data_IF_882993176791
#
_entry.id   IF_882993176791
#
_cell.length_a   1.000
_cell.length_b   1.000
_cell.length_c   1.000
_cell.angle_alpha   90.00
_cell.angle_beta   90.00
_cell.angle_gamma   90.00
#
_symmetry.space_group_name_H-M   'P 1'
#
loop_
_entity.id
_entity.type
_entity.pdbx_description
1 polymer ?
#
# COMPACT_ATOMS: atom_id res chain seq x y z
N UNK A 1 -20.28 -49.94 -25.00
CA UNK A 1 -21.56 -49.19 -24.33
C UNK A 1 -20.90 -48.36 -22.97
N UNK A 2 -19.67 -48.39 -22.77
CA UNK A 2 -19.09 -47.68 -21.38
C UNK A 2 -18.27 -46.79 -20.96
N UNK A 3 -17.94 -45.73 -22.02
CA UNK A 3 -16.44 -44.97 -22.01
C UNK A 3 -17.20 -43.00 -22.56
N UNK A 4 -18.27 -43.18 -22.12
CA UNK A 4 -18.47 -41.77 -22.42
C UNK A 4 -19.09 -41.30 -21.04
N UNK A 5 -19.49 -41.46 -19.73
CA UNK A 5 -20.00 -41.04 -18.57
C UNK A 5 -19.01 -40.32 -17.91
N UNK A 6 -17.48 -40.85 -17.74
CA UNK A 6 -16.64 -40.46 -16.82
C UNK A 6 -16.31 -39.09 -16.62
N UNK A 7 -16.64 -38.23 -18.41
CA UNK A 7 -15.20 -37.26 -18.64
C UNK A 7 -16.18 -35.88 -17.73
N UNK A 8 -17.50 -36.02 -17.75
CA UNK A 8 -17.84 -34.66 -17.34
C UNK A 8 -18.25 -34.57 -15.76
N UNK A 9 -18.08 -35.12 -15.02
CA UNK A 9 -17.76 -34.68 -13.62
C UNK A 9 -16.37 -34.16 -13.22
N UNK A 10 -15.53 -33.66 -14.38
CA UNK A 10 -14.17 -33.70 -13.76
C UNK A 10 -14.14 -31.75 -14.57
N UNK A 11 -15.31 -31.39 -14.61
CA UNK A 11 -15.02 -29.49 -15.06
C UNK A 11 -16.10 -28.49 -14.25
N UNK A 12 -16.38 -28.92 -12.86
CA UNK A 12 -16.93 -28.10 -12.66
C UNK A 12 -16.76 -27.35 -10.63
N UNK A 13 -15.66 -28.12 -10.55
CA UNK A 13 -14.92 -27.88 -8.85
C UNK A 13 -13.64 -26.74 -9.86
N UNK A 14 -13.93 -26.00 -10.28
CA UNK A 14 -13.23 -24.65 -10.41
C UNK A 14 -13.74 -24.03 -9.22
N UNK A 15 -13.72 -23.90 -8.21
CA UNK A 15 -13.93 -23.19 -6.74
C UNK A 15 -13.67 -21.49 -7.33
N UNK A 16 -15.33 -21.01 -7.43
CA UNK A 16 -14.87 -19.91 -7.25
C UNK A 16 -14.27 -19.46 -6.42
N UNK A 17 -12.93 -19.27 -5.79
CA UNK A 17 -11.75 -18.19 -4.94
C UNK A 17 -12.06 -17.29 -5.16
N UNK A 18 -13.04 -16.84 -4.62
CA UNK A 18 -13.39 -15.26 -4.39
C UNK A 18 -11.90 -14.72 -3.72
N UNK A 19 -11.18 -14.31 -4.42
CA UNK A 19 -9.98 -13.73 -3.67
C UNK A 19 -10.60 -12.53 -3.06
N UNK A 20 -11.03 -12.28 -1.71
CA UNK A 20 -10.95 -11.51 -0.84
C UNK A 20 -9.50 -10.94 -0.87
N UNK A 21 -8.74 -10.15 -2.11
CA UNK A 21 -7.87 -9.55 -2.37
C UNK A 21 -7.34 -8.42 -0.73
N UNK A 22 -6.71 -9.34 0.19
CA UNK A 22 -6.66 -8.73 1.59
C UNK A 22 -5.12 -7.24 1.36
N UNK A 23 -5.99 -6.27 0.86
CA UNK A 23 -4.98 -5.09 0.34
C UNK A 23 -3.78 -5.19 1.93
N UNK A 24 -2.84 -4.91 1.58
CA UNK A 24 -1.38 -4.53 2.90
C UNK A 24 -0.75 -3.29 3.24
N UNK A 25 -0.55 -2.41 3.69
CA UNK A 25 0.44 -1.13 3.87
C UNK A 25 1.26 -1.85 4.69
N UNK A 26 2.76 -0.88 4.74
CA UNK A 26 3.82 -1.30 5.09
C UNK A 26 3.09 -0.71 7.40
N UNK A 27 3.66 -0.57 8.07
CA UNK A 27 4.10 -0.36 9.50
C UNK A 27 5.56 -0.46 9.74
N UNK A 28 5.16 0.87 10.42
CA UNK A 28 6.98 0.83 11.24
C UNK A 28 6.88 0.95 13.10
N UNK A 29 7.57 0.01 13.37
CA UNK A 29 8.20 -0.10 14.60
C UNK A 29 8.32 1.31 15.10
N UNK A 30 8.91 1.99 14.81
CA UNK A 30 9.34 3.46 15.01
C UNK A 30 9.34 4.42 13.69
N UNK A 31 8.17 5.07 14.29
CA UNK A 31 7.82 6.11 12.81
C UNK A 31 8.87 7.33 12.60
N UNK A 32 9.83 7.25 14.05
CA UNK A 32 11.45 8.33 13.50
C UNK A 32 11.89 7.52 13.09
N UNK A 33 12.10 6.18 12.02
CA UNK A 33 12.88 5.52 11.85
C UNK A 33 12.40 4.75 10.18
N UNK A 34 12.55 5.06 9.08
CA UNK A 34 11.83 4.62 8.19
C UNK A 34 12.26 3.43 7.89
N UNK A 35 13.65 3.01 8.44
CA UNK A 35 13.91 1.37 7.96
C UNK A 35 13.67 0.08 8.76
N UNK A 36 12.91 0.61 9.92
CA UNK A 36 11.76 0.07 10.77
C UNK A 36 10.58 -0.33 10.14
N UNK A 37 10.15 0.10 9.02
CA UNK A 37 8.87 0.12 8.25
C UNK A 37 8.80 -1.36 7.68
N UNK A 38 9.55 -2.42 8.21
CA UNK A 38 9.20 -3.86 7.70
C UNK A 38 8.02 -4.55 8.01
N UNK A 39 7.47 -4.49 8.61
CA UNK A 39 6.30 -4.94 9.20
C UNK A 39 4.78 -4.57 8.27
N UNK A 40 3.88 -5.10 8.32
CA UNK A 40 2.47 -4.98 7.33
C UNK A 40 1.32 -5.11 8.15
N UNK A 41 0.67 -4.23 7.78
CA UNK A 41 -0.95 -4.25 8.59
C UNK A 41 -1.92 -4.90 7.17
N UNK A 42 -2.86 -5.73 7.87
CA UNK A 42 -3.99 -6.32 6.67
C UNK A 42 -4.99 -4.73 6.69
N UNK A 43 -5.49 -4.44 5.29
CA UNK A 43 -6.54 -3.01 5.06
C UNK A 43 -7.86 -3.86 5.41
N UNK A 44 -8.63 -2.78 5.51
CA UNK A 44 -10.27 -3.20 5.64
C UNK A 44 -10.70 -3.42 4.18
N UNK A 45 -11.79 -4.55 3.77
CA UNK A 45 -11.72 -4.92 2.51
C UNK A 45 -12.52 -4.12 1.42
N UNK A 46 -12.49 -2.66 1.92
CA UNK A 46 -13.05 -1.42 1.05
C UNK A 46 -11.89 -0.48 0.95
N UNK A 47 -10.45 -0.76 1.77
CA UNK A 47 -9.39 0.25 1.42
C UNK A 47 -8.41 -0.54 0.32
N UNK A 48 -8.41 0.05 -0.75
CA UNK A 48 -7.65 -0.66 -2.25
C UNK A 48 -6.24 0.56 -1.95
N UNK A 49 -5.96 1.28 -1.26
CA UNK A 49 -4.94 1.70 -1.34
C UNK A 49 -4.03 2.23 -0.20
N UNK A 50 -2.64 2.50 -0.07
CA UNK A 50 -1.69 2.95 1.30
C UNK A 50 -1.32 4.41 0.66
N UNK A 51 -1.88 5.46 1.99
CA UNK A 51 -1.37 6.99 1.63
C UNK A 51 -0.71 6.58 2.69
N UNK A 52 1.02 7.32 2.28
CA UNK A 52 1.90 7.30 3.16
C UNK A 52 2.07 8.79 3.41
N UNK A 53 2.60 8.88 4.51
CA UNK A 53 2.31 10.92 5.31
C UNK A 53 4.03 10.69 5.70
N UNK A 54 4.85 11.92 5.33
CA UNK A 54 5.65 12.20 5.88
C UNK A 54 5.76 13.46 6.66
N UNK A 55 5.67 13.77 7.59
CA UNK A 55 5.89 14.84 8.79
C UNK A 55 6.85 15.25 8.91
N UNK A 56 7.94 16.33 7.74
CA UNK A 56 8.72 17.33 8.04
C UNK A 56 8.73 17.69 9.18
N UNK A 57 7.88 18.64 9.65
CA UNK A 57 8.07 19.33 11.12
C UNK A 57 8.27 18.08 12.27
N UNK A 58 7.68 17.15 12.06
CA UNK A 58 8.29 16.00 13.46
C UNK A 58 9.46 14.99 12.76
N UNK A 59 10.70 15.77 12.78
CA UNK A 59 12.08 15.18 12.28
C UNK A 59 11.52 14.16 11.23
N UNK A 60 10.87 13.99 10.10
CA UNK A 60 10.67 13.26 9.01
C UNK A 60 9.82 11.96 9.73
N UNK A 61 8.66 12.19 10.10
CA UNK A 61 7.92 11.19 10.91
C UNK A 61 7.35 10.83 10.05
N UNK A 62 7.38 9.47 9.37
CA UNK A 62 6.47 8.25 8.58
C UNK A 62 5.58 7.75 9.31
N UNK A 63 4.55 7.50 8.46
CA UNK A 63 3.31 7.00 8.48
C UNK A 63 2.80 6.24 7.41
N UNK A 64 2.06 5.61 7.66
CA UNK A 64 1.38 4.68 6.85
C UNK A 64 -0.08 4.31 6.95
N UNK A 65 -1.59 4.53 5.85
CA UNK A 65 -2.67 4.23 6.25
C UNK A 65 -3.03 3.67 5.12
N UNK A 66 -4.12 3.08 5.47
CA UNK A 66 -5.15 2.05 4.31
C UNK A 66 -6.26 3.23 4.07
N UNK A 67 -6.34 3.51 2.83
CA UNK A 67 -7.62 4.57 2.57
C UNK A 67 -7.76 3.57 1.00
N UNK A 68 -8.89 4.74 0.58
CA UNK A 68 -9.43 4.47 -0.75
C UNK A 68 -8.55 5.26 -1.44
N UNK A 69 -8.40 4.92 -3.05
CA UNK A 69 -8.06 5.43 -4.35
C UNK A 69 -8.02 7.40 -4.22
N UNK A 70 -9.38 7.65 -4.32
CA UNK A 70 -9.72 9.52 -4.44
C UNK A 70 -9.49 9.84 -2.75
N UNK A 71 -9.88 9.55 -1.89
CA UNK A 71 -8.69 9.92 -0.33
C UNK A 71 -7.34 10.44 -0.91
N UNK A 72 -6.74 9.44 -1.19
CA UNK A 72 -5.58 9.41 -1.29
C UNK A 72 -5.19 10.66 -2.04
N UNK A 73 -5.49 10.09 -3.53
CA UNK A 73 -5.37 11.20 -4.60
C UNK A 73 -5.40 12.56 -4.18
N UNK A 74 -6.50 13.06 -3.23
CA UNK A 74 -6.73 14.38 -2.69
C UNK A 74 -5.80 14.34 -1.87
N UNK A 75 -5.45 13.67 -0.87
CA UNK A 75 -4.10 14.36 -0.25
C UNK A 75 -3.09 14.31 -1.02
N UNK A 76 -2.68 14.08 -1.60
CA UNK A 76 -1.20 13.61 -2.95
C UNK A 76 -1.63 14.85 -3.45
N UNK A 77 -2.35 15.50 -4.01
CA UNK A 77 -2.64 16.31 -4.85
C UNK A 77 -1.99 17.54 -4.30
N UNK A 78 -2.22 17.21 -2.89
CA UNK A 78 -1.12 19.05 -2.44
C UNK A 78 0.09 19.24 -2.22
N UNK A 79 0.40 20.46 -2.98
CA UNK A 79 2.20 19.98 -3.03
C UNK A 79 3.47 20.20 -1.95
N UNK A 80 4.46 19.31 -1.93
CA UNK A 80 5.10 19.02 -0.78
C UNK A 80 6.47 19.32 -1.33
N UNK A 81 6.71 20.68 0.18
CA UNK A 81 7.66 21.87 0.00
C UNK A 81 8.19 20.91 1.35
N UNK A 82 9.66 20.86 0.85
CA UNK A 82 10.53 19.83 1.57
C UNK A 82 11.49 20.50 2.88
N UNK A 83 10.88 22.25 2.59
CA UNK A 83 11.64 23.25 3.10
C UNK A 83 10.72 23.84 4.03
N UNK A 84 9.12 23.90 3.93
CA UNK A 84 8.32 24.45 4.92
C UNK A 84 8.58 23.64 6.18
N UNK A 85 8.62 22.26 6.15
CA UNK A 85 8.31 21.51 7.71
C UNK A 85 7.11 21.03 7.46
N UNK A 86 6.35 21.12 6.32
CA UNK A 86 4.75 20.69 6.40
C UNK A 86 4.70 18.92 6.20
N UNK A 87 3.88 18.86 6.29
CA UNK A 87 3.03 17.22 5.77
C UNK A 87 3.47 17.09 4.11
N UNK A 88 3.84 16.00 3.64
CA UNK A 88 3.89 15.36 2.64
C UNK A 88 3.06 14.11 2.64
N UNK A 89 2.14 13.94 1.55
CA UNK A 89 1.69 12.94 1.32
C UNK A 89 1.85 12.40 0.05
N UNK A 90 1.80 10.75 0.16
CA UNK A 90 2.09 9.99 -1.25
C UNK A 90 1.06 9.16 -1.45
N UNK A 91 1.14 7.94 -2.68
CA UNK A 91 -0.07 6.73 -2.58
C UNK A 91 1.12 5.91 -3.53
N UNK A 92 1.16 4.50 -2.69
CA UNK A 92 0.95 3.44 -3.06
C UNK A 92 0.14 2.86 -2.97
N UNK A 93 0.42 1.54 -4.03
CA UNK A 93 -0.78 0.29 -4.23
C UNK A 93 -0.54 -0.98 -3.85
N UNK A 94 1.18 -0.81 -3.10
CA UNK A 94 1.37 -2.56 -2.42
C UNK A 94 2.25 -2.31 -1.40
N UNK A 95 2.49 -3.10 -0.57
CA UNK A 95 3.94 -2.92 0.44
C UNK A 95 5.35 -2.74 -0.53
N UNK A 96 5.60 -3.61 -1.90
CA UNK A 96 6.76 -3.58 -2.59
C UNK A 96 6.89 -1.91 -2.82
N UNK A 97 5.36 -1.11 -3.74
CA UNK A 97 5.53 0.07 -4.18
C UNK A 97 5.92 1.19 -2.90
N UNK A 98 5.19 1.02 -1.90
CA UNK A 98 5.27 1.65 -0.85
C UNK A 98 6.97 1.85 0.06
N UNK A 99 7.60 0.70 0.28
CA UNK A 99 9.08 0.13 0.28
C UNK A 99 9.75 1.47 -0.60
N UNK A 100 9.53 1.06 -1.43
CA UNK A 100 10.73 1.61 -3.20
C UNK A 100 10.27 3.00 -2.93
N UNK A 101 9.38 3.33 -2.82
CA UNK A 101 8.80 5.02 -2.96
C UNK A 101 9.40 6.03 -1.37
N UNK A 102 9.13 5.17 -0.16
CA UNK A 102 10.06 5.09 0.88
C UNK A 102 11.64 5.56 0.47
N UNK A 103 11.90 4.30 -0.09
CA UNK A 103 13.46 4.63 -0.04
C UNK A 103 13.97 5.49 -0.91
N UNK A 104 13.26 5.48 -2.12
CA UNK A 104 13.57 6.70 -3.21
C UNK A 104 13.36 8.25 -2.02
N UNK A 105 12.72 8.25 -1.70
CA UNK A 105 12.41 9.59 -0.83
C UNK A 105 13.79 10.07 0.24
N UNK A 106 14.01 8.75 1.19
CA UNK A 106 14.85 9.07 1.70
C UNK A 106 16.90 8.71 1.24
N UNK A 107 16.75 8.30 0.19
CA UNK A 107 17.99 8.55 -0.59
C UNK A 107 18.06 9.98 -1.51
N UNK A 108 16.96 10.68 -1.35
CA UNK A 108 16.94 12.25 -1.89
C UNK A 108 17.03 11.85 -3.76
N UNK A 109 16.81 10.94 -4.05
CA UNK A 109 15.99 10.50 -5.64
C UNK A 109 15.07 11.20 -6.37
N UNK A 110 13.74 11.32 -4.95
CA UNK A 110 12.65 12.05 -5.36
C UNK A 110 12.66 13.44 -4.40
N UNK A 111 13.40 14.63 -4.75
CA UNK A 111 13.15 15.66 -3.98
C UNK A 111 12.22 16.31 -5.46
N UNK A 112 10.98 16.64 -5.06
CA UNK A 112 9.85 17.47 -5.81
C UNK A 112 10.65 19.26 -6.08
#
# INVERSE_FOLDING_TARGET
MFTYVVLLLAALLVANGQHHWVHQCPVCSDPYDHTTCTHVQNCHNTHEICLFKLDLGLNNRVNYYCTNYHQCETYASFPCDFSAKEDCYFCCLDVPSCNQQREALFMGIIHG
#
